data_IF_773526175208
#
_entry.id   IF_773526175208
#
_cell.length_a   1.000
_cell.length_b   1.000
_cell.length_c   1.000
_cell.angle_alpha   90.00
_cell.angle_beta   90.00
_cell.angle_gamma   90.00
#
_symmetry.space_group_name_H-M   'P 1'
#
loop_
_entity.id
_entity.type
_entity.pdbx_description
1 polymer ?
#
# COMPACT_ATOMS: atom_id res chain seq x y z
N UNK A 1 32.29 22.32 46.42
CA UNK A 1 31.73 20.97 46.41
C UNK A 1 30.80 21.59 45.40
N UNK A 2 30.39 21.13 43.87
CA UNK A 2 29.83 21.50 42.75
C UNK A 2 29.12 19.76 42.74
N UNK A 3 27.68 20.31 43.25
CA UNK A 3 26.72 18.31 42.68
C UNK A 3 26.95 18.70 41.15
N UNK A 4 27.15 17.66 40.43
CA UNK A 4 26.62 17.38 38.99
C UNK A 4 25.46 16.38 39.29
N UNK A 5 23.69 16.88 39.20
CA UNK A 5 22.80 16.60 39.21
C UNK A 5 22.68 16.30 37.41
N UNK A 6 22.84 14.92 37.31
CA UNK A 6 22.64 14.02 35.79
C UNK A 6 21.29 14.14 35.92
N UNK A 7 20.73 14.80 35.42
CA UNK A 7 19.33 14.71 35.06
C UNK A 7 19.37 13.21 33.63
N UNK A 8 19.17 12.65 34.06
CA UNK A 8 18.65 11.49 33.02
C UNK A 8 17.31 11.49 32.26
N UNK A 9 17.32 11.92 31.46
CA UNK A 9 16.11 12.33 30.68
C UNK A 9 15.55 11.06 29.70
N UNK A 10 14.91 10.38 30.61
CA UNK A 10 14.62 8.69 29.70
C UNK A 10 13.37 9.23 28.41
N UNK A 11 14.02 9.28 27.28
CA UNK A 11 13.06 9.36 25.97
C UNK A 11 11.70 8.55 26.68
N UNK A 12 11.11 8.76 26.57
CA UNK A 12 9.88 8.22 27.13
C UNK A 12 9.20 8.09 25.47
N UNK A 13 9.40 7.26 24.83
CA UNK A 13 9.23 6.81 23.43
C UNK A 13 7.63 6.90 23.23
N UNK A 14 7.06 7.98 23.16
CA UNK A 14 5.82 8.44 23.16
C UNK A 14 5.15 7.87 21.47
N UNK A 15 4.02 6.93 22.17
CA UNK A 15 3.02 5.73 20.84
C UNK A 15 2.51 6.96 20.54
N UNK A 16 2.54 7.23 19.13
CA UNK A 16 1.54 8.47 18.31
C UNK A 16 0.56 7.87 17.53
N UNK A 17 -0.79 7.60 18.47
CA UNK A 17 -2.03 6.76 17.38
C UNK A 17 -1.89 8.00 16.40
N UNK A 18 -2.48 7.62 14.96
CA UNK A 18 -2.96 8.25 14.04
C UNK A 18 -4.35 8.37 14.26
N UNK A 19 -4.79 9.08 14.48
CA UNK A 19 -6.61 9.24 14.54
C UNK A 19 -7.67 8.16 13.59
N UNK A 20 -8.19 7.98 14.28
CA UNK A 20 -9.29 7.52 12.59
C UNK A 20 -9.89 7.83 11.41
N UNK A 21 -9.58 7.25 10.77
CA UNK A 21 -9.95 7.76 9.41
C UNK A 21 -11.06 9.14 9.28
N UNK A 22 -11.41 9.59 8.33
CA UNK A 22 -12.29 11.04 8.64
C UNK A 22 -13.64 10.57 7.87
N UNK A 23 -13.85 9.82 7.14
CA UNK A 23 -14.51 9.33 6.00
C UNK A 23 -16.08 9.05 7.11
N UNK A 24 -16.94 8.53 6.46
CA UNK A 24 -17.91 7.53 7.52
C UNK A 24 -18.20 5.96 7.63
N UNK A 25 -16.81 5.58 6.90
CA UNK A 25 -16.89 3.89 6.85
C UNK A 25 -15.96 3.39 8.06
N UNK A 26 -15.77 2.29 8.52
CA UNK A 26 -14.66 2.11 9.26
C UNK A 26 -13.86 1.00 8.30
N UNK A 27 -12.73 0.97 8.58
CA UNK A 27 -12.02 -0.02 7.50
C UNK A 27 -10.81 -0.90 8.35
N UNK A 28 -11.02 -1.74 7.68
CA UNK A 28 -10.47 -3.05 7.60
C UNK A 28 -9.15 -3.45 7.00
N UNK A 29 -8.05 -3.99 7.45
CA UNK A 29 -7.21 -3.77 6.55
C UNK A 29 -6.50 -5.77 6.57
N UNK A 30 -6.44 -6.20 4.76
CA UNK A 30 -5.85 -7.28 4.91
C UNK A 30 -4.18 -7.12 4.11
N UNK A 31 -3.74 -8.20 4.41
CA UNK A 31 -2.00 -7.95 3.59
C UNK A 31 -1.87 -9.23 3.38
N UNK A 32 -1.25 -9.43 2.02
CA UNK A 32 -1.65 -10.16 0.87
C UNK A 32 -0.18 -10.35 0.25
N UNK A 33 0.60 -11.09 0.00
CA UNK A 33 1.39 -11.78 -1.14
C UNK A 33 0.84 -11.80 -2.54
N UNK A 34 1.67 -11.74 -2.82
CA UNK A 34 0.99 -12.20 -4.35
C UNK A 34 2.46 -12.66 -5.19
N UNK A 35 2.42 -14.27 -6.20
CA UNK A 35 3.40 -14.58 -7.24
C UNK A 35 2.94 -14.64 -8.32
N UNK A 36 3.59 -14.35 -9.31
CA UNK A 36 3.13 -14.29 -10.49
C UNK A 36 4.33 -15.28 -11.11
N UNK A 37 3.53 -16.21 -10.83
CA UNK A 37 4.32 -17.64 -11.31
C UNK A 37 4.97 -17.59 -13.02
N UNK A 38 3.93 -17.26 -13.70
CA UNK A 38 4.36 -16.85 -15.03
C UNK A 38 5.60 -15.47 -15.45
N UNK A 39 6.12 -14.94 -14.40
CA UNK A 39 6.87 -14.17 -14.73
C UNK A 39 7.94 -14.23 -13.45
N UNK A 40 9.40 -14.35 -14.33
CA UNK A 40 10.84 -14.04 -13.77
C UNK A 40 10.80 -12.29 -13.36
N UNK A 41 11.20 -12.58 -12.54
CA UNK A 41 11.54 -11.35 -12.03
C UNK A 41 13.05 -10.44 -12.50
N UNK A 42 13.21 -9.36 -13.83
CA UNK A 42 14.10 -9.31 -14.37
C UNK A 42 14.68 -8.00 -13.52
N UNK A 43 14.74 -7.76 -12.02
CA UNK A 43 15.96 -7.29 -11.32
C UNK A 43 15.87 -7.79 -10.13
N UNK A 44 16.01 -9.72 -9.78
CA UNK A 44 16.21 -10.80 -8.95
C UNK A 44 17.86 -10.62 -9.13
N UNK A 45 18.66 -10.84 -7.77
CA UNK A 45 19.88 -10.84 -8.32
C UNK A 45 19.95 -12.50 -9.07
N UNK A 46 21.39 -12.49 -9.86
CA UNK A 46 21.60 -13.53 -11.11
C UNK A 46 21.68 -14.46 -10.44
N UNK A 47 22.51 -14.60 -9.70
CA UNK A 47 22.58 -15.84 -8.37
C UNK A 47 21.69 -16.48 -7.78
N UNK A 48 20.43 -15.73 -7.79
CA UNK A 48 19.01 -16.37 -7.03
C UNK A 48 18.03 -15.83 -8.10
N UNK A 49 17.88 -16.22 -9.23
CA UNK A 49 16.40 -16.20 -9.75
C UNK A 49 15.48 -16.75 -8.98
N UNK A 50 14.37 -15.57 -9.02
CA UNK A 50 12.59 -15.94 -8.60
C UNK A 50 12.08 -15.50 -9.16
N UNK A 51 10.44 -15.93 -9.05
CA UNK A 51 9.61 -15.54 -9.46
C UNK A 51 9.14 -14.36 -9.23
N UNK A 52 8.70 -13.70 -9.77
CA UNK A 52 8.10 -12.04 -9.92
C UNK A 52 6.79 -12.08 -8.38
N UNK A 53 7.29 -11.23 -7.23
CA UNK A 53 6.22 -10.93 -6.67
C UNK A 53 5.72 -9.71 -5.96
N UNK A 54 4.82 -9.69 -5.63
CA UNK A 54 4.14 -8.15 -5.24
C UNK A 54 3.65 -8.13 -3.66
N UNK A 55 3.97 -7.44 -2.96
CA UNK A 55 3.12 -7.66 -1.97
C UNK A 55 2.42 -6.11 -1.03
N UNK A 56 1.15 -6.28 -0.88
CA UNK A 56 0.07 -5.61 -1.02
C UNK A 56 -0.83 -5.68 0.29
N UNK A 57 -1.10 -4.00 0.80
CA UNK A 57 -2.30 -4.01 1.68
C UNK A 57 -3.22 -3.16 1.25
N UNK A 58 -4.18 -4.02 1.51
CA UNK A 58 -5.79 -3.66 1.29
C UNK A 58 -6.45 -3.60 2.00
N UNK A 59 -6.87 -2.03 2.34
CA UNK A 59 -7.63 -0.96 3.09
C UNK A 59 -9.55 -1.27 2.78
N UNK A 60 -10.09 -1.77 3.27
CA UNK A 60 -11.52 -2.21 3.12
C UNK A 60 -12.60 -1.19 3.44
N UNK A 61 -13.47 -1.06 3.32
CA UNK A 61 -14.31 -0.59 3.80
C UNK A 61 -15.43 -0.91 4.13
N UNK A 62 -15.90 -1.47 5.56
CA UNK A 62 -17.25 -1.41 6.23
C UNK A 62 -18.28 -0.81 6.46
N UNK A 63 -19.26 -1.21 6.06
CA UNK A 63 -20.80 -0.35 6.32
C UNK A 63 -20.97 0.13 7.42
N UNK A 64 -21.65 1.57 7.65
CA UNK A 64 -21.44 2.13 9.05
C UNK A 64 -22.14 1.56 9.98
N UNK A 65 -23.15 0.35 9.53
CA UNK A 65 -23.57 -0.31 10.85
C UNK A 65 -23.27 -1.23 11.22
N UNK A 66 -21.66 -1.80 11.26
CA UNK A 66 -20.75 -2.47 11.21
C UNK A 66 -20.24 -2.29 13.00
N UNK A 67 -20.35 -3.14 13.40
CA UNK A 67 -19.51 -3.17 14.51
C UNK A 67 -18.41 -4.18 14.59
N UNK A 68 -17.32 -3.63 15.06
CA UNK A 68 -15.96 -4.45 15.34
C UNK A 68 -15.34 -3.57 16.12
N UNK A 69 -14.59 -4.54 17.00
CA UNK A 69 -13.38 -4.46 18.15
C UNK A 69 -12.50 -3.48 16.66
N UNK A 70 -11.53 -2.50 17.74
CA UNK A 70 -10.76 -1.96 17.00
C UNK A 70 -9.34 -2.88 17.18
N UNK A 71 -8.55 -2.20 16.59
CA UNK A 71 -7.01 -3.44 16.85
C UNK A 71 -6.05 -1.95 16.22
N UNK A 72 -4.95 -2.09 16.76
CA UNK A 72 -4.07 -0.93 16.71
C UNK A 72 -3.09 -1.99 15.59
N UNK A 73 -2.24 -1.37 14.83
CA UNK A 73 -1.79 -1.70 13.64
C UNK A 73 -0.33 -1.09 13.69
N UNK A 74 1.15 -1.14 13.89
CA UNK A 74 1.97 -0.47 13.41
C UNK A 74 2.25 0.43 12.16
N UNK A 75 2.41 1.26 11.89
CA UNK A 75 2.42 2.07 11.00
C UNK A 75 3.51 1.41 9.63
N UNK A 76 4.44 0.95 10.00
CA UNK A 76 5.15 -0.17 9.40
C UNK A 76 5.82 -1.26 10.17
N UNK A 77 6.18 -2.09 10.00
CA UNK A 77 7.05 -3.44 10.61
C UNK A 77 8.12 -2.56 11.04
N UNK A 78 8.05 -3.58 12.31
CA UNK A 78 9.24 -2.92 13.44
C UNK A 78 10.99 -3.58 12.22
N UNK A 79 11.09 -4.07 11.12
CA UNK A 79 12.29 -4.50 10.63
C UNK A 79 11.85 -3.26 9.47
N UNK A 80 11.21 -2.70 9.05
CA UNK A 80 10.59 -1.99 7.50
C UNK A 80 10.76 -0.75 8.75
N UNK A 81 10.70 -0.79 9.68
CA UNK A 81 10.99 1.09 10.45
C UNK A 81 12.61 1.21 10.14
N UNK A 82 13.32 0.46 10.80
CA UNK A 82 14.42 0.72 10.92
C UNK A 82 15.05 1.27 9.71
N UNK A 83 14.80 0.35 8.31
CA UNK A 83 15.28 0.25 6.86
C UNK A 83 14.41 1.53 6.79
N UNK A 84 13.75 2.13 6.53
CA UNK A 84 12.94 3.56 6.24
C UNK A 84 13.43 4.59 6.95
N UNK A 85 13.38 4.37 8.66
CA UNK A 85 14.04 5.15 9.56
C UNK A 85 15.35 5.57 9.20
N UNK A 86 16.06 5.08 8.31
CA UNK A 86 17.55 5.21 7.90
C UNK A 86 17.60 6.04 7.07
N UNK A 87 16.90 5.68 6.00
CA UNK A 87 16.49 6.29 4.43
C UNK A 87 15.96 7.61 4.95
N UNK A 88 15.21 8.01 5.97
CA UNK A 88 13.88 9.49 6.63
C UNK A 88 15.61 10.05 7.04
N UNK A 89 16.23 9.66 8.10
CA UNK A 89 17.49 10.20 8.70
C UNK A 89 18.54 10.91 7.35
N UNK A 90 18.82 9.70 6.62
CA UNK A 90 19.71 9.94 5.62
C UNK A 90 19.31 11.30 4.66
N UNK A 91 18.35 10.94 3.88
CA UNK A 91 17.82 12.01 2.98
C UNK A 91 17.12 12.87 4.12
N UNK A 92 16.25 13.00 4.62
CA UNK A 92 15.39 14.53 5.45
C UNK A 92 16.25 15.02 6.74
N UNK A 93 16.92 14.33 7.34
CA UNK A 93 17.78 14.65 8.50
C UNK A 93 16.65 14.72 9.58
N UNK A 94 15.48 13.80 8.82
CA UNK A 94 14.92 13.05 10.19
C UNK A 94 15.15 12.04 11.54
N UNK A 95 14.28 11.90 12.59
CA UNK A 95 15.11 10.95 13.64
C UNK A 95 14.94 9.70 12.35
N UNK A 96 15.86 8.52 12.72
CA UNK A 96 15.82 7.63 12.27
C UNK A 96 14.83 6.61 13.12
N UNK A 97 14.32 6.93 14.27
CA UNK A 97 12.96 6.17 14.77
C UNK A 97 11.98 6.80 14.48
N UNK A 98 11.33 7.71 13.56
CA UNK A 98 10.47 7.91 13.26
C UNK A 98 8.90 7.74 12.96
N UNK A 99 9.45 6.15 12.75
CA UNK A 99 8.39 5.40 12.40
C UNK A 99 8.15 4.27 13.25
N UNK A 100 9.34 4.09 14.20
CA UNK A 100 8.68 2.88 15.20
C UNK A 100 7.56 3.05 15.94
N UNK A 101 7.45 4.59 16.52
CA UNK A 101 6.44 4.84 17.41
C UNK A 101 4.60 5.40 16.92
N UNK A 102 5.10 5.05 15.27
CA UNK A 102 3.58 5.40 15.19
C UNK A 102 2.52 3.62 14.92
N UNK A 103 1.48 4.35 14.77
CA UNK A 103 -0.24 3.16 14.87
C UNK A 103 -1.05 3.64 13.94
N UNK A 104 -1.69 2.47 13.88
CA UNK A 104 -2.77 2.78 12.89
C UNK A 104 -3.76 1.88 13.41
N UNK A 105 -5.00 2.28 13.93
CA UNK A 105 -6.46 1.82 13.63
C UNK A 105 -6.93 1.49 12.60
N UNK A 106 -7.58 0.23 13.02
CA UNK A 106 -8.37 -0.70 11.91
C UNK A 106 -9.27 -1.27 12.66
N UNK A 107 -10.54 -2.17 12.22
CA UNK A 107 -11.16 -2.71 12.60
C UNK A 107 -10.99 -4.41 12.59
N UNK A 108 -10.88 -4.74 13.16
CA UNK A 108 -10.28 -6.41 13.10
C UNK A 108 -11.55 -7.35 12.60
N UNK A 109 -11.45 -7.57 11.45
CA UNK A 109 -12.22 -8.36 10.66
C UNK A 109 -12.21 -9.93 11.01
N UNK A 110 -11.72 -10.39 11.76
CA UNK A 110 -11.49 -11.93 12.18
C UNK A 110 -12.13 -12.53 13.44
N UNK A 111 -13.10 -11.35 13.83
CA UNK A 111 -14.22 -11.26 14.50
C UNK A 111 -15.59 -10.97 13.84
N UNK A 112 -16.35 -11.88 13.57
CA UNK A 112 -17.54 -11.60 12.62
C UNK A 112 -18.31 -10.24 12.79
N UNK A 113 -18.24 -9.54 11.84
CA UNK A 113 -18.92 -8.23 12.15
C UNK A 113 -20.64 -8.17 12.21
N UNK A 114 -21.19 -7.84 13.09
CA UNK A 114 -23.02 -8.06 13.28
C UNK A 114 -23.33 -7.41 12.31
N UNK A 115 -24.47 -7.87 11.47
CA UNK A 115 -25.43 -7.08 11.16
C UNK A 115 -25.50 -6.61 9.25
N UNK A 116 -24.02 -7.56 8.73
CA UNK A 116 -23.65 -7.21 7.44
C UNK A 116 -24.07 -8.46 6.62
N UNK A 117 -25.51 -8.33 6.46
CA UNK A 117 -26.46 -9.32 5.22
C UNK A 117 -26.37 -8.95 3.81
N UNK A 118 -25.44 -7.99 3.43
CA UNK A 118 -25.52 -7.55 1.66
C UNK A 118 -24.43 -7.34 1.85
N UNK A 119 -23.36 -8.11 0.39
CA UNK A 119 -22.67 -7.64 -0.17
C UNK A 119 -22.79 -6.13 -0.60
N UNK A 120 -21.72 -5.72 -0.69
CA UNK A 120 -21.88 -3.94 -1.44
C UNK A 120 -20.49 -4.00 -2.27
N UNK A 121 -21.03 -3.05 -3.47
CA UNK A 121 -19.76 -3.06 -3.98
C UNK A 121 -19.19 -1.60 -4.06
N UNK A 122 -18.40 -1.61 -3.96
CA UNK A 122 -17.09 -0.32 -4.02
C UNK A 122 -16.08 -0.43 -4.80
N UNK A 123 -16.16 0.79 -5.38
CA UNK A 123 -15.03 1.21 -6.50
C UNK A 123 -13.59 0.86 -5.79
N UNK A 124 -12.79 0.18 -6.81
CA UNK A 124 -11.40 -0.12 -6.56
C UNK A 124 -10.20 1.16 -6.95
N UNK A 125 -9.20 1.33 -5.73
CA UNK A 125 -8.03 2.34 -5.63
C UNK A 125 -6.75 1.76 -5.95
N UNK A 126 -6.08 1.12 -7.20
CA UNK A 126 -4.39 0.68 -6.72
C UNK A 126 -3.91 2.00 -6.56
N UNK A 127 -2.90 2.06 -5.48
CA UNK A 127 -2.24 3.05 -5.65
C UNK A 127 -0.18 2.53 -5.54
N UNK A 128 0.41 3.11 -6.48
CA UNK A 128 2.04 2.74 -6.61
C UNK A 128 2.45 4.17 -5.79
N UNK A 129 3.39 3.29 -5.29
CA UNK A 129 4.60 3.94 -4.33
C UNK A 129 5.77 4.50 -5.70
N UNK A 130 6.51 5.50 -5.08
CA UNK A 130 7.40 6.43 -5.83
C UNK A 130 8.67 5.59 -5.18
N UNK A 131 9.93 5.66 -6.39
CA UNK A 131 11.00 4.63 -6.64
C UNK A 131 11.63 4.97 -5.14
N UNK A 132 12.15 3.65 -4.62
CA UNK A 132 12.74 3.36 -3.71
C UNK A 132 11.65 4.07 -1.98
N UNK A 133 10.73 3.41 -2.43
CA UNK A 133 9.23 3.87 -1.85
C UNK A 133 8.83 2.54 -0.65
N UNK A 134 7.97 2.84 -0.18
CA UNK A 134 6.94 1.71 0.02
C UNK A 134 5.30 2.01 0.25
N UNK A 135 4.91 0.68 -0.15
CA UNK A 135 3.55 0.63 -0.14
C UNK A 135 2.83 1.24 1.16
N UNK A 136 3.33 0.97 2.43
CA UNK A 136 3.16 1.48 3.90
C UNK A 136 3.00 3.02 4.09
N UNK A 137 4.03 3.73 2.72
CA UNK A 137 3.67 4.89 3.42
C UNK A 137 2.82 5.89 2.83
N UNK A 138 1.95 4.55 2.19
CA UNK A 138 0.83 5.62 1.98
C UNK A 138 -0.29 5.10 2.74
N UNK A 139 -0.40 4.41 3.75
CA UNK A 139 -1.11 4.07 4.55
C UNK A 139 -2.58 4.55 5.34
N UNK A 140 -1.92 5.54 5.44
CA UNK A 140 -2.94 6.99 6.04
C UNK A 140 -3.56 7.44 4.69
N UNK A 141 -3.42 7.54 3.54
CA UNK A 141 -4.10 7.90 2.73
C UNK A 141 -5.03 6.79 2.12
N UNK A 142 -4.37 5.82 1.97
CA UNK A 142 -5.47 4.44 1.39
C UNK A 142 -6.59 4.43 2.76
N UNK A 143 -5.91 4.17 4.07
CA UNK A 143 -6.93 4.06 5.04
C UNK A 143 -7.93 5.34 4.62
N UNK A 144 -7.90 6.58 4.51
CA UNK A 144 -8.90 7.63 4.30
C UNK A 144 -9.81 7.68 3.33
N UNK A 145 -8.66 7.07 2.15
CA UNK A 145 -9.57 7.22 0.96
C UNK A 145 -10.63 5.78 1.24
N UNK A 146 -10.58 4.41 2.21
CA UNK A 146 -11.35 3.58 1.93
C UNK A 146 -12.31 3.83 3.21
N UNK A 147 -12.31 4.81 4.35
CA UNK A 147 -13.38 5.83 5.05
C UNK A 147 -14.12 6.37 4.16
N UNK A 148 -14.15 6.79 2.55
CA UNK A 148 -15.03 6.85 1.90
C UNK A 148 -16.04 6.35 1.12
N UNK A 149 -15.44 4.94 1.23
CA UNK A 149 -16.17 3.87 0.11
C UNK A 149 -15.57 3.78 -0.94
N UNK A 150 -14.30 3.24 -0.75
CA UNK A 150 -13.19 2.46 -1.77
C UNK A 150 -12.48 1.53 -1.21
N UNK A 151 -12.33 0.26 -2.04
CA UNK A 151 -11.11 -0.51 -1.61
C UNK A 151 -10.13 -0.07 -2.36
N UNK A 152 -8.64 0.27 -1.44
CA UNK A 152 -7.69 1.08 -1.70
C UNK A 152 -6.52 -0.30 -1.67
N UNK A 153 -5.98 -0.47 -2.34
CA UNK A 153 -5.02 -1.43 -2.47
C UNK A 153 -3.40 -0.69 -2.82
N UNK A 154 -2.63 -0.53 -1.43
CA UNK A 154 -1.63 -0.02 -2.06
C UNK A 154 -0.90 -1.82 -2.17
N UNK A 155 0.62 -1.38 -3.01
CA UNK A 155 1.43 -2.66 -3.15
C UNK A 155 2.42 -2.41 -3.79
N UNK A 156 3.43 -3.20 -3.17
CA UNK A 156 4.95 -2.89 -3.48
C UNK A 156 5.65 -3.77 -4.69
N UNK A 157 6.39 -3.07 -5.35
CA UNK A 157 6.92 -3.63 -6.18
C UNK A 157 8.17 -3.52 -6.27
N UNK A 158 8.43 -5.48 -5.63
CA UNK A 158 9.61 -6.34 -5.42
C UNK A 158 10.74 -6.11 -6.26
N UNK A 159 12.14 -5.49 -5.50
CA UNK A 159 12.99 -4.74 -5.80
C UNK A 159 13.63 -3.45 -6.37
N UNK A 160 12.08 -2.71 -6.03
CA UNK A 160 12.38 -1.44 -6.49
C UNK A 160 11.88 -0.71 -4.89
N UNK A 161 10.70 -1.31 -4.57
CA UNK A 161 10.79 -0.94 -2.97
C UNK A 161 11.50 -0.83 -1.88
N UNK A 162 12.08 -0.18 -1.13
CA UNK A 162 13.21 0.29 -0.10
C UNK A 162 13.50 -1.18 0.50
N UNK A 163 12.32 -1.81 0.81
CA UNK A 163 12.11 -2.71 1.95
C UNK A 163 10.47 -3.40 1.33
N UNK A 164 10.92 -4.80 1.13
CA UNK A 164 9.72 -5.66 1.24
C UNK A 164 9.78 -6.76 2.19
N UNK A 165 9.16 -7.04 2.90
CA UNK A 165 8.83 -8.48 3.74
C UNK A 165 7.92 -8.98 3.60
N UNK A 166 8.01 -10.03 3.30
CA UNK A 166 7.23 -11.66 2.95
C UNK A 166 6.71 -12.27 4.28
N UNK A 167 4.98 -12.80 4.25
CA UNK A 167 4.88 -13.66 5.11
C UNK A 167 5.75 -14.70 5.09
N UNK A 168 7.00 -15.40 4.10
CA UNK A 168 7.53 -16.94 4.49
C UNK A 168 9.04 -16.18 5.24
N UNK A 169 9.09 -15.07 5.95
CA UNK A 169 10.26 -14.54 6.20
C UNK A 169 11.14 -13.94 5.14
N UNK A 170 11.21 -14.29 3.86
CA UNK A 170 12.07 -13.24 2.91
C UNK A 170 11.79 -11.82 2.65
N UNK A 171 13.11 -11.43 2.95
CA UNK A 171 13.29 -9.92 2.80
C UNK A 171 13.54 -9.64 1.34
N UNK A 172 13.23 -8.34 0.45
CA UNK A 172 13.94 -8.08 -0.45
C UNK A 172 14.36 -6.45 -0.16
N UNK A 173 15.03 -5.75 -1.01
CA UNK A 173 15.54 -4.47 -0.92
C UNK A 173 15.81 -4.04 -2.61
N UNK A 174 15.67 -2.55 -2.92
CA UNK A 174 15.65 -2.08 -3.89
C UNK A 174 17.37 -2.47 -4.36
N UNK A 175 17.40 -3.17 -5.48
CA UNK A 175 18.72 -3.31 -5.50
C UNK A 175 19.90 -2.44 -6.78
N UNK A 176 18.90 -1.16 -7.25
CA UNK A 176 19.81 -0.50 -7.40
C UNK A 176 18.74 0.90 -7.50
N UNK A 177 18.62 1.58 -6.05
CA UNK A 177 18.05 2.62 -5.61
C UNK A 177 18.08 3.66 -6.54
N UNK A 178 19.41 4.23 -6.82
CA UNK A 178 20.03 5.21 -7.45
C UNK A 178 20.52 5.47 -8.36
N UNK A 179 20.14 4.49 -9.07
CA UNK A 179 20.33 4.22 -10.62
C UNK A 179 19.34 4.91 -11.69
N UNK A 180 20.26 6.13 -11.93
CA UNK A 180 19.41 6.79 -12.70
C UNK A 180 19.27 6.79 -14.60
N UNK A 181 19.88 5.35 -14.73
CA UNK A 181 20.30 5.10 -16.09
C UNK A 181 18.92 4.93 -16.94
N UNK A 182 18.78 5.46 -18.19
CA UNK A 182 17.36 5.36 -18.83
C UNK A 182 16.74 3.95 -19.13
N UNK A 183 17.97 2.95 -19.39
CA UNK A 183 17.06 1.53 -19.69
C UNK A 183 16.95 0.91 -18.29
N UNK A 184 17.67 0.77 -17.05
CA UNK A 184 17.47 0.22 -16.17
C UNK A 184 15.94 1.31 -15.36
N UNK A 185 15.73 2.66 -15.58
CA UNK A 185 14.60 3.20 -15.13
C UNK A 185 13.08 2.82 -15.53
N UNK A 186 13.59 2.43 -17.05
CA UNK A 186 12.38 1.61 -18.05
C UNK A 186 11.82 0.65 -17.94
N UNK A 187 13.10 -0.40 -17.31
CA UNK A 187 12.96 -1.89 -17.07
C UNK A 187 11.72 -1.57 -15.64
N UNK A 188 11.90 -1.09 -14.51
CA UNK A 188 11.74 -1.04 -13.59
C UNK A 188 10.08 -0.47 -14.05
N UNK A 189 9.99 0.71 -14.97
CA UNK A 189 8.74 1.00 -15.01
C UNK A 189 7.82 0.24 -15.35
N UNK A 190 8.40 -1.02 -16.87
CA UNK A 190 8.15 -2.13 -17.23
C UNK A 190 7.52 -3.03 -16.59
N UNK A 191 8.20 -3.33 -15.06
CA UNK A 191 7.86 -3.88 -14.55
C UNK A 191 6.60 -4.00 -13.64
N UNK A 192 6.74 -2.85 -13.16
CA UNK A 192 5.51 -2.20 -11.98
C UNK A 192 4.32 -1.98 -12.87
N UNK A 193 4.18 -1.92 -14.21
CA UNK A 193 2.83 -1.79 -15.10
C UNK A 193 2.36 -3.36 -15.09
N UNK A 194 3.26 -4.14 -15.56
CA UNK A 194 3.08 -5.89 -15.19
C UNK A 194 2.33 -6.03 -14.23
N UNK A 195 2.93 -5.82 -13.05
CA UNK A 195 2.47 -5.66 -11.64
C UNK A 195 1.26 -5.18 -11.38
N UNK A 196 0.68 -3.79 -11.54
CA UNK A 196 -0.46 -3.41 -11.37
C UNK A 196 -1.60 -4.54 -12.06
N UNK A 197 -1.13 -4.90 -13.77
CA UNK A 197 -2.07 -5.83 -15.05
C UNK A 197 -2.22 -6.60 -13.62
N UNK A 198 -1.28 -7.30 -13.43
CA UNK A 198 -0.77 -8.95 -12.69
C UNK A 198 -2.25 -8.58 -11.56
N UNK A 199 -1.85 -7.55 -10.57
CA UNK A 199 -2.84 -7.31 -8.99
C UNK A 199 -4.42 -6.82 -10.03
N UNK A 200 -4.40 -6.38 -10.57
CA UNK A 200 -6.03 -5.97 -10.93
C UNK A 200 -6.30 -7.48 -11.38
N UNK A 201 -5.92 -8.00 -12.14
CA UNK A 201 -6.62 -9.71 -12.65
C UNK A 201 -6.43 -10.34 -11.82
N UNK A 202 -5.84 -10.70 -10.57
CA UNK A 202 -5.52 -11.12 -9.11
C UNK A 202 -7.28 -10.67 -8.65
N UNK A 203 -6.93 -9.37 -8.37
CA UNK A 203 -8.40 -8.96 -7.57
C UNK A 203 -10.12 -8.72 -8.39
N UNK A 204 -9.68 -9.29 -9.52
CA UNK A 204 -11.39 -9.23 -9.88
C UNK A 204 -11.31 -10.71 -10.43
N UNK A 205 -10.77 -11.76 -9.89
CA UNK A 205 -10.63 -13.47 -9.60
C UNK A 205 -11.33 -13.85 -8.70
N UNK A 206 -12.87 -13.87 -8.71
CA UNK A 206 -13.39 -14.08 -7.01
C UNK A 206 -12.98 -14.90 -6.33
N UNK A 207 -12.22 -16.06 -6.91
CA UNK A 207 -11.16 -17.11 -5.82
C UNK A 207 -10.23 -16.67 -5.09
N UNK A 208 -9.84 -15.10 -5.64
CA UNK A 208 -8.83 -14.46 -4.97
C UNK A 208 -9.64 -13.32 -4.21
N UNK A 209 -10.21 -12.98 -4.56
CA UNK A 209 -11.32 -11.22 -4.55
C UNK A 209 -11.70 -11.93 -3.09
N UNK A 210 -12.81 -12.91 -2.57
CA UNK A 210 -13.95 -13.36 -2.07
C UNK A 210 -12.93 -13.82 -0.41
N UNK A 211 -12.07 -14.48 -0.34
CA UNK A 211 -10.99 -14.71 0.59
C UNK A 211 -10.58 -13.50 1.12
N UNK A 212 -9.77 -12.67 0.52
CA UNK A 212 -9.32 -11.11 0.74
C UNK A 212 -10.11 -10.38 1.77
N UNK A 213 -11.43 -10.28 0.96
CA UNK A 213 -12.39 -9.75 1.46
C UNK A 213 -13.51 -10.29 2.83
N UNK A 214 -13.28 -11.37 2.52
CA UNK A 214 -14.48 -12.31 3.53
C UNK A 214 -13.90 -11.42 5.12
N UNK A 215 -15.48 -11.74 5.88
CA UNK A 215 -15.50 -10.80 7.34
C UNK A 215 -15.85 -9.29 6.60
N UNK A 216 -15.98 -8.66 5.67
CA UNK A 216 -16.30 -7.19 5.34
C UNK A 216 -17.26 -7.08 4.67
N UNK A 217 -18.12 -7.80 3.81
CA UNK A 217 -18.94 -8.34 2.98
C UNK A 217 -18.94 -6.80 1.92
N UNK A 218 -17.59 -6.56 1.42
CA UNK A 218 -17.47 -5.59 0.54
C UNK A 218 -17.31 -6.52 -0.47
N UNK A 219 -17.55 -6.35 -2.16
CA UNK A 219 -17.07 -6.63 -3.50
C UNK A 219 -16.94 -5.62 -3.94
N UNK A 220 -15.46 -5.97 -5.25
CA UNK A 220 -14.87 -4.83 -6.17
C UNK A 220 -15.96 -4.60 -7.27
N UNK A 221 -16.52 -3.13 -7.15
CA UNK A 221 -17.02 -3.29 -8.66
C UNK A 221 -16.14 -3.19 -9.70
N UNK A 222 -16.07 -4.05 -10.94
CA UNK A 222 -15.16 -4.27 -12.02
C UNK A 222 -15.37 -2.94 -13.27
N UNK A 223 -16.42 -2.03 -12.95
CA UNK A 223 -16.43 -0.98 -13.71
C UNK A 223 -15.98 -0.03 -13.12
N UNK A 224 -15.65 0.00 -11.98
CA UNK A 224 -15.08 1.26 -11.54
C UNK A 224 -13.64 0.68 -10.44
N UNK A 225 -12.64 0.91 -11.72
CA UNK A 225 -10.98 0.84 -11.29
C UNK A 225 -10.55 2.01 -11.48
N UNK A 226 -9.56 2.30 -10.74
CA UNK A 226 -8.51 3.45 -10.33
C UNK A 226 -7.21 3.40 -9.88
N UNK A 227 -6.31 3.88 -10.77
CA UNK A 227 -4.61 3.75 -10.38
C UNK A 227 -4.39 5.23 -10.04
N UNK A 228 -3.45 5.56 -9.27
CA UNK A 228 -3.03 6.40 -8.59
C UNK A 228 -1.86 5.77 -7.98
N UNK A 229 -1.11 7.25 -8.07
CA UNK A 229 0.99 7.11 -7.52
C UNK A 229 0.73 8.31 -7.04
N UNK A 230 2.34 7.85 -6.60
CA UNK A 230 3.51 9.53 -6.08
C UNK A 230 4.66 8.96 -6.93
N UNK A 231 5.08 10.10 -7.55
CA UNK A 231 6.21 10.31 -7.58
C UNK A 231 6.48 9.35 -8.74
N UNK A 232 7.55 8.29 -9.02
CA UNK A 232 7.27 7.67 -10.35
C UNK A 232 6.26 6.16 -10.34
N UNK A 233 5.50 6.17 -9.03
CA UNK A 233 3.99 5.60 -9.22
C UNK A 233 3.23 6.04 -10.26
N UNK A 234 3.48 7.64 -9.99
CA UNK A 234 2.80 8.74 -11.45
C UNK A 234 2.79 8.38 -12.82
N UNK A 235 4.20 7.90 -13.03
CA UNK A 235 4.73 7.56 -14.54
C UNK A 235 4.55 6.15 -14.44
N UNK A 236 4.08 5.17 -13.40
CA UNK A 236 3.26 3.74 -13.58
C UNK A 236 1.96 3.96 -13.61
N UNK A 237 1.18 4.51 -13.04
CA UNK A 237 -0.24 5.14 -13.68
C UNK A 237 -0.16 5.97 -15.20
N UNK A 238 0.69 6.68 -15.94
CA UNK A 238 0.94 7.05 -16.94
C UNK A 238 0.78 6.05 -18.40
N UNK A 239 1.66 4.63 -17.65
CA UNK A 239 2.15 3.67 -18.30
C UNK A 239 1.27 2.27 -18.43
N UNK A 240 0.96 2.13 -17.44
CA UNK A 240 -0.50 1.85 -17.54
C UNK A 240 -1.27 1.84 -18.49
N UNK A 241 -1.78 3.03 -18.22
CA UNK A 241 -3.43 3.64 -19.09
C UNK A 241 -2.48 3.78 -20.64
N UNK A 242 -1.87 3.81 -20.65
CA UNK A 242 -1.41 3.82 -22.48
C UNK A 242 -1.20 2.75 -23.19
N UNK A 243 -0.58 1.00 -22.22
CA UNK A 243 -0.89 0.03 -22.26
C UNK A 243 -2.44 -1.00 -22.44
N UNK A 244 -3.23 -0.03 -21.48
CA UNK A 244 -4.80 -0.49 -21.99
C UNK A 244 -5.35 -0.09 -23.31
N UNK A 245 -5.17 0.99 -23.82
CA UNK A 245 -5.59 1.34 -24.30
C UNK A 245 -5.08 0.89 -25.76
N UNK A 246 -3.65 -0.20 -26.11
CA UNK A 246 -3.49 -0.41 -27.08
C UNK A 246 -4.59 -2.21 -27.31
N UNK A 247 -4.69 -2.75 -25.89
CA UNK A 247 -5.76 -4.15 -26.11
C UNK A 247 -6.74 -3.66 -26.13
N UNK A 248 -7.20 -2.99 -26.77
CA UNK A 248 -8.82 -2.82 -27.56
C UNK A 248 -9.73 -3.52 -26.47
N UNK A 249 -9.57 -3.48 -25.35
CA UNK A 249 -10.63 -3.88 -24.05
C UNK A 249 -11.36 -2.48 -23.47
N UNK A 250 -12.38 -2.15 -23.55
CA UNK A 250 -12.99 -1.45 -22.92
C UNK A 250 -12.92 -1.42 -21.09
N UNK A 251 -12.10 -0.78 -20.38
CA UNK A 251 -12.03 0.02 -19.49
C UNK A 251 -12.80 1.34 -19.35
N UNK A 252 -13.88 1.79 -19.12
CA UNK A 252 -13.79 2.90 -18.34
C UNK A 252 -13.34 3.51 -17.97
N UNK A 253 -12.26 4.52 -17.85
CA UNK A 253 -11.50 5.38 -16.91
C UNK A 253 -11.59 6.54 -16.76
N UNK A 254 -11.90 7.55 -15.37
CA UNK A 254 -12.12 8.74 -15.32
C UNK A 254 -10.84 9.93 -15.45
N UNK A 255 -10.99 10.36 -16.38
CA UNK A 255 -9.97 11.58 -16.80
C UNK A 255 -10.00 12.81 -15.59
N UNK A 256 -8.62 12.27 -14.47
CA UNK A 256 -8.30 13.62 -13.26
C UNK A 256 -7.49 14.03 -14.46
N UNK A 257 -7.76 15.35 -14.95
CA UNK A 257 -6.70 16.52 -15.31
C UNK A 257 -6.84 16.75 -13.84
N UNK A 258 -5.39 17.35 -14.20
CA UNK A 258 -5.00 18.76 -12.91
C UNK A 258 -6.07 19.48 -12.88
N UNK A 259 -6.51 20.44 -11.80
CA UNK A 259 -7.24 21.13 -11.84
C UNK A 259 -7.89 21.21 -9.96
N UNK A 260 -8.11 22.48 -9.34
CA UNK A 260 -8.26 22.04 -8.07
C UNK A 260 -9.50 21.79 -7.38
N UNK A 261 -9.31 20.94 -6.42
CA UNK A 261 -10.64 20.16 -5.45
C UNK A 261 -10.89 21.75 -4.68
N UNK A 262 -12.55 21.96 -5.21
CA UNK A 262 -13.22 23.27 -4.83
C UNK A 262 -14.61 22.13 -4.59
N UNK A 263 -14.68 21.77 -3.00
CA UNK A 263 -15.63 21.07 -2.10
C UNK A 263 -17.07 22.41 -2.53
N UNK A 264 -18.19 21.45 -2.16
CA UNK A 264 -19.59 22.24 -2.21
C UNK A 264 -19.50 23.24 -0.68
N UNK A 265 -20.12 24.33 -0.90
CA UNK A 265 -20.46 25.02 0.41
C UNK A 265 -21.96 25.23 0.34
#
# INVERSE_FOLDING_TARGET
MLFFIISSFALMASVVVIPGPPGPYLVALRVKAFEDAARWDPHAPQDQPEKRRAMVSVHVPLKKEAQCSIETVPYVPPTTAVALGQGAATLFGLPGTIFSGMELEFCNIDTPCAGAEKNEEYPLVLFSHGRASSRLAHGVLARSLASYGYIVVTLDHTYDAAIVEFPDGIIRFAENATNSDTAYVKSLLESRQKDVSFIIDQLLDPSVATPLLAGTQASINPEKIFIAGHSFGGATVASSLLSDRKSNSTAAYSRSTQGPIRGPI
#
